data_IF_145890421960
#
_entry.id   IF_145890421960
#
_cell.length_a   1.000
_cell.length_b   1.000
_cell.length_c   1.000
_cell.angle_alpha   90.00
_cell.angle_beta   90.00
_cell.angle_gamma   90.00
#
_symmetry.space_group_name_H-M   'P 1'
#
loop_
_entity.id
_entity.type
_entity.pdbx_description
1 polymer ?
#
# COMPACT_ATOMS: atom_id res chain seq x y z
N UNK A 1 -22.54 8.41 -20.27
CA UNK A 1 -23.42 6.96 -20.78
C UNK A 1 -22.32 6.22 -20.26
N UNK A 2 -21.18 5.70 -19.02
CA UNK A 2 -20.65 4.95 -18.83
C UNK A 2 -20.73 3.51 -19.38
N UNK A 3 -19.99 3.14 -20.07
CA UNK A 3 -19.86 1.27 -20.00
C UNK A 3 -19.64 0.27 -18.71
N UNK A 4 -20.59 0.79 -17.77
CA UNK A 4 -20.21 -0.41 -16.81
C UNK A 4 -19.73 -1.64 -16.68
N UNK A 5 -19.03 -2.37 -17.61
CA UNK A 5 -18.65 -3.91 -17.44
C UNK A 5 -18.62 -4.36 -15.89
N UNK A 6 -20.14 -4.93 -15.19
CA UNK A 6 -20.03 -5.46 -14.16
C UNK A 6 -19.92 -6.19 -13.66
N UNK A 7 -18.47 -6.67 -13.26
CA UNK A 7 -17.60 -8.16 -13.23
C UNK A 7 -18.41 -8.76 -12.03
N UNK A 8 -19.69 -8.30 -11.55
CA UNK A 8 -20.13 -8.68 -10.05
C UNK A 8 -21.26 -9.60 -10.60
N UNK A 9 -21.53 -9.58 -11.07
CA UNK A 9 -23.08 -10.69 -11.78
C UNK A 9 -22.71 -12.42 -11.20
N UNK A 10 -22.74 -12.70 -9.91
CA UNK A 10 -22.24 -14.04 -9.70
C UNK A 10 -21.54 -14.65 -9.06
N UNK A 11 -20.59 -13.89 -8.59
CA UNK A 11 -19.18 -13.78 -7.73
C UNK A 11 -19.66 -12.98 -6.67
N UNK A 12 -18.97 -13.19 -5.24
CA UNK A 12 -18.70 -12.60 -4.17
C UNK A 12 -17.82 -11.90 -4.79
N UNK A 13 -17.89 -10.08 -4.12
CA UNK A 13 -16.99 -9.04 -4.11
C UNK A 13 -15.67 -9.45 -3.47
N UNK A 14 -14.53 -9.61 -3.79
CA UNK A 14 -12.96 -9.91 -3.15
C UNK A 14 -12.24 -8.62 -3.22
N UNK A 15 -11.97 -8.37 -2.23
CA UNK A 15 -11.24 -7.18 -1.97
C UNK A 15 -9.38 -7.39 -1.03
N UNK A 16 -8.41 -6.85 -1.34
CA UNK A 16 -7.64 -6.88 -0.20
C UNK A 16 -7.86 -5.95 0.89
N UNK A 17 -7.57 -6.09 2.02
CA UNK A 17 -6.95 -4.83 3.07
C UNK A 17 -5.61 -4.62 3.27
N UNK A 18 -5.07 -3.98 3.22
CA UNK A 18 -3.45 -3.46 3.38
C UNK A 18 -3.60 -2.07 4.49
N UNK A 19 -1.70 -2.44 4.97
CA UNK A 19 -1.55 -1.43 6.28
C UNK A 19 -0.54 -1.27 6.31
N UNK A 20 0.27 -0.21 6.33
CA UNK A 20 1.69 -0.26 6.29
C UNK A 20 1.94 -0.40 7.91
N UNK A 21 3.05 -1.56 8.05
CA UNK A 21 3.50 -2.17 9.15
C UNK A 21 4.86 -2.59 9.55
N UNK A 22 5.23 -2.69 11.11
CA UNK A 22 6.85 -2.99 11.11
C UNK A 22 7.47 -1.18 11.59
N UNK A 23 6.75 -0.47 11.33
CA UNK A 23 7.15 0.92 11.37
C UNK A 23 7.86 1.22 12.59
N UNK A 24 9.34 0.95 12.87
CA UNK A 24 9.80 1.18 14.21
C UNK A 24 10.56 2.72 14.04
N UNK A 25 10.92 3.52 14.91
CA UNK A 25 11.79 4.46 14.97
C UNK A 25 12.62 4.44 16.40
N UNK A 26 13.45 4.30 16.14
CA UNK A 26 14.36 3.76 17.93
C UNK A 26 13.86 2.72 18.34
N UNK A 27 13.32 1.54 17.60
CA UNK A 27 13.34 0.80 18.05
C UNK A 27 11.66 0.88 18.64
N UNK A 28 10.98 1.68 18.71
CA UNK A 28 9.87 2.04 18.84
C UNK A 28 8.56 1.69 17.93
N UNK A 29 7.56 1.07 18.00
CA UNK A 29 6.30 0.70 17.24
C UNK A 29 5.99 2.30 16.92
N UNK A 30 5.65 2.49 16.08
CA UNK A 30 4.49 3.52 15.49
C UNK A 30 3.09 3.75 15.31
N UNK A 31 3.00 2.25 15.64
CA UNK A 31 1.30 1.69 15.62
C UNK A 31 1.28 0.47 16.74
N UNK A 32 0.11 0.44 16.34
CA UNK A 32 0.20 -0.89 17.21
C UNK A 32 -0.45 -2.32 16.09
N UNK A 33 0.70 -2.80 15.39
CA UNK A 33 0.96 -3.45 14.31
C UNK A 33 0.10 -5.16 14.98
N UNK A 34 0.47 -5.33 16.49
CA UNK A 34 -0.24 -6.53 16.77
C UNK A 34 -2.15 -6.59 15.86
N UNK A 35 -2.96 -5.12 16.86
CA UNK A 35 -4.10 -5.23 16.74
C UNK A 35 -4.91 -5.41 15.16
N UNK A 36 -3.54 -4.59 14.49
CA UNK A 36 -3.35 -4.21 12.60
C UNK A 36 -3.25 -5.94 12.36
N UNK A 37 -2.60 -6.61 12.26
CA UNK A 37 -2.65 -7.59 11.90
C UNK A 37 -3.53 -8.48 11.88
N UNK A 38 -4.41 -8.74 12.90
CA UNK A 38 -5.50 -9.55 13.69
C UNK A 38 -6.59 -8.75 12.19
N UNK A 39 -6.47 -7.97 11.27
CA UNK A 39 -7.63 -7.12 10.57
C UNK A 39 -7.37 -7.10 9.46
N UNK A 40 -6.41 -7.30 9.31
CA UNK A 40 -5.96 -6.86 7.36
C UNK A 40 -5.44 -8.21 6.70
N UNK A 41 -6.08 -8.20 5.34
CA UNK A 41 -5.05 -9.83 4.80
C UNK A 41 -4.13 -9.33 4.34
N UNK A 42 -3.24 -8.30 3.85
CA UNK A 42 -1.85 -7.85 3.62
C UNK A 42 -1.13 -6.46 4.36
N UNK A 43 0.20 -6.86 4.66
CA UNK A 43 1.38 -5.98 5.59
C UNK A 43 2.17 -5.46 4.59
N UNK A 44 2.23 -4.29 4.66
CA UNK A 44 3.12 -3.60 3.81
C UNK A 44 4.54 -3.52 4.44
N UNK A 45 5.56 -3.83 5.16
CA UNK A 45 6.51 -3.85 6.08
C UNK A 45 7.22 -3.13 5.89
N UNK A 46 8.02 -2.21 6.75
CA UNK A 46 9.06 -1.09 6.76
C UNK A 46 10.20 -1.73 6.52
N UNK A 47 11.31 -1.52 5.35
CA UNK A 47 12.91 -2.48 4.88
C UNK A 47 13.80 -1.48 5.13
N UNK A 48 13.71 -0.89 6.78
CA UNK A 48 14.96 0.34 6.93
C UNK A 48 15.17 1.23 6.27
N UNK A 49 14.49 1.97 5.38
CA UNK A 49 14.71 2.76 4.86
C UNK A 49 14.31 4.10 5.48
N UNK A 50 12.71 4.04 5.54
CA UNK A 50 12.30 5.23 6.77
C UNK A 50 11.80 5.00 7.91
N UNK A 51 11.56 3.55 8.25
CA UNK A 51 11.65 2.81 9.56
C UNK A 51 12.13 1.29 9.65
N UNK A 52 11.90 1.21 10.86
CA UNK A 52 12.10 -0.62 10.95
C UNK A 52 13.32 -0.36 11.13
N UNK A 53 13.79 -1.68 11.45
CA UNK A 53 15.50 -2.63 11.21
C UNK A 53 15.24 -4.02 11.40
N UNK A 54 16.65 -5.03 11.17
CA UNK A 54 16.51 -6.03 11.64
C UNK A 54 15.69 -6.47 12.28
N UNK A 55 14.76 -6.58 13.78
CA UNK A 55 14.75 -6.86 14.31
C UNK A 55 12.99 -6.45 14.34
N UNK A 56 12.75 -5.55 14.05
CA UNK A 56 10.94 -5.38 13.49
C UNK A 56 10.58 -6.06 11.97
N UNK A 57 11.44 -6.40 11.04
CA UNK A 57 11.20 -7.17 10.41
C UNK A 57 10.85 -8.24 10.59
N UNK A 58 11.87 -8.85 11.25
CA UNK A 58 11.84 -10.08 11.82
C UNK A 58 10.24 -10.77 12.84
N UNK A 59 10.15 -9.34 13.48
CA UNK A 59 9.24 -9.31 14.33
C UNK A 59 7.53 -9.70 13.15
N UNK A 60 7.40 -8.47 12.17
CA UNK A 60 6.21 -8.49 11.77
C UNK A 60 6.03 -9.54 11.02
N UNK A 61 7.38 -10.49 10.17
CA UNK A 61 7.02 -11.57 9.39
C UNK A 61 6.61 -12.64 10.31
N UNK A 62 7.18 -12.81 11.50
CA UNK A 62 6.54 -13.61 12.38
C UNK A 62 5.10 -13.36 12.80
N UNK A 63 4.52 -12.30 13.26
CA UNK A 63 3.09 -11.80 13.38
C UNK A 63 2.75 -12.50 11.89
N UNK A 64 2.73 -11.45 11.19
CA UNK A 64 1.86 -12.27 9.71
C UNK A 64 2.26 -13.82 9.19
N UNK A 65 3.28 -14.46 9.64
CA UNK A 65 2.66 -16.05 9.69
C UNK A 65 1.87 -16.40 10.54
N UNK A 66 1.79 -15.98 11.93
CA UNK A 66 1.17 -16.39 12.68
C UNK A 66 -0.60 -15.60 12.03
N UNK A 67 -0.74 -14.63 11.56
CA UNK A 67 -2.60 -14.10 11.44
C UNK A 67 -2.55 -14.82 9.89
N UNK A 68 -1.55 -15.26 9.21
CA UNK A 68 -1.92 -16.11 7.72
C UNK A 68 -1.81 -14.64 6.77
N UNK A 69 -1.44 -13.50 7.39
CA UNK A 69 -1.40 -12.27 6.66
C UNK A 69 -0.27 -12.19 5.44
N UNK A 70 -0.49 -11.40 4.50
CA UNK A 70 0.42 -11.99 3.37
C UNK A 70 1.25 -10.69 3.37
N UNK A 71 2.62 -10.60 2.89
CA UNK A 71 3.90 -9.28 3.46
C UNK A 71 4.33 -9.04 1.81
N UNK A 72 4.24 -7.96 1.87
CA UNK A 72 5.13 -6.54 0.78
C UNK A 72 6.29 -6.31 1.56
N UNK A 73 6.65 -5.70 0.42
CA UNK A 73 8.07 -5.10 1.17
C UNK A 73 7.58 -3.34 0.92
N UNK A 74 8.05 -2.73 1.91
CA UNK A 74 7.84 -0.80 1.55
C UNK A 74 8.41 0.12 1.69
N UNK A 75 9.58 -0.47 0.68
CA UNK A 75 10.72 0.53 0.06
C UNK A 75 10.56 2.02 0.36
N UNK A 76 11.40 2.58 0.88
CA UNK A 76 11.04 4.36 1.05
C UNK A 76 12.47 5.05 0.57
N UNK A 77 12.59 6.37 -0.15
CA UNK A 77 13.96 7.26 -0.06
C UNK A 77 14.26 6.53 1.12
N UNK A 78 15.66 6.86 1.67
CA UNK A 78 16.56 6.60 2.73
C UNK A 78 16.64 8.13 3.45
N UNK A 79 15.51 8.78 4.60
CA UNK A 79 15.08 9.50 5.02
C UNK A 79 14.28 9.47 5.93
N UNK A 80 14.97 8.54 7.20
CA UNK A 80 14.63 7.99 8.05
C UNK A 80 14.13 9.56 9.25
N UNK A 81 15.02 10.50 9.39
CA UNK A 81 14.70 11.59 10.21
C UNK A 81 12.87 12.07 9.36
N UNK A 82 12.39 12.11 8.22
CA UNK A 82 11.37 12.55 7.64
C UNK A 82 10.42 11.81 7.22
N UNK A 83 10.74 10.71 7.88
CA UNK A 83 10.04 9.44 7.89
C UNK A 83 9.86 8.91 6.36
N UNK A 84 10.57 9.06 5.57
CA UNK A 84 10.61 8.92 3.76
C UNK A 84 9.36 9.67 3.28
N UNK A 85 9.10 10.77 3.92
CA UNK A 85 7.91 12.02 3.34
C UNK A 85 8.62 13.18 2.94
N UNK A 86 10.09 13.32 2.51
CA UNK A 86 10.83 14.21 2.19
C UNK A 86 11.25 13.43 0.39
N UNK A 87 10.98 14.02 -0.50
CA UNK A 87 10.71 13.76 -1.81
C UNK A 87 12.66 14.26 -1.85
N UNK A 88 13.01 13.17 -2.31
CA UNK A 88 14.76 13.25 -1.94
C UNK A 88 15.21 12.91 -4.12
N UNK A 89 16.23 13.85 -4.29
CA UNK A 89 16.91 14.01 -5.88
C UNK A 89 17.55 13.01 -5.48
N UNK A 90 17.50 11.65 -6.31
CA UNK A 90 18.26 10.42 -6.21
C UNK A 90 18.60 10.09 -7.68
N UNK A 91 19.95 9.95 -8.27
CA UNK A 91 20.16 9.46 -8.98
C UNK A 91 19.99 7.62 -9.07
N UNK A 92 18.78 7.66 -10.71
CA UNK A 92 18.51 6.49 -10.70
C UNK A 92 18.91 5.22 -10.40
N UNK A 93 20.42 5.01 -10.93
CA UNK A 93 20.95 4.14 -10.37
C UNK A 93 21.24 3.81 -9.56
N UNK A 94 21.57 4.69 -8.30
CA UNK A 94 21.31 4.51 -6.75
C UNK A 94 19.84 4.26 -6.54
N UNK A 95 18.67 4.98 -7.02
CA UNK A 95 17.54 4.33 -5.90
C UNK A 95 17.32 3.03 -6.52
N UNK A 96 17.51 2.58 -7.66
CA UNK A 96 17.67 1.00 -7.75
C UNK A 96 18.43 0.36 -6.95
N UNK A 97 19.35 0.35 -6.57
CA UNK A 97 20.03 -0.39 -5.66
C UNK A 97 19.32 -0.22 -4.20
N UNK A 98 19.49 0.71 -3.33
CA UNK A 98 18.83 1.50 -2.44
C UNK A 98 17.01 0.94 -2.25
N UNK A 99 16.19 0.67 -3.49
CA UNK A 99 15.09 0.26 -3.10
C UNK A 99 15.54 -1.81 -3.04
N UNK A 100 16.61 -2.07 -3.83
CA UNK A 100 16.42 -3.48 -4.06
C UNK A 100 17.10 -4.12 -2.52
N UNK A 101 18.31 -3.49 -2.10
CA UNK A 101 18.66 -3.68 -0.66
C UNK A 101 17.65 -3.83 0.34
N UNK A 102 16.60 -2.79 0.13
CA UNK A 102 15.66 -2.67 1.28
C UNK A 102 14.77 -3.90 0.75
N UNK A 103 14.30 -4.24 -0.15
CA UNK A 103 13.15 -5.36 -0.41
C UNK A 103 14.08 -6.60 0.12
N UNK A 104 15.51 -6.74 -0.46
CA UNK A 104 16.38 -7.73 -0.28
C UNK A 104 16.12 -8.15 1.63
N UNK A 105 16.47 -6.65 1.95
CA UNK A 105 16.64 -7.31 3.43
C UNK A 105 15.52 -7.81 4.42
N UNK A 106 14.12 -7.47 3.97
CA UNK A 106 13.51 -7.89 4.24
C UNK A 106 13.16 -9.88 4.02
N UNK A 107 13.35 -9.70 2.93
CA UNK A 107 13.37 -11.26 2.21
C UNK A 107 14.45 -12.28 3.57
N UNK A 108 15.54 -11.55 3.13
CA UNK A 108 17.12 -12.04 4.52
C UNK A 108 16.42 -12.40 5.83
N UNK A 109 15.27 -11.38 5.97
CA UNK A 109 14.59 -11.24 7.68
C UNK A 109 13.72 -12.68 7.51
N UNK A 110 13.46 -13.51 6.12
CA UNK A 110 12.65 -14.80 6.07
C UNK A 110 11.16 -14.58 5.91
N UNK A 111 10.61 -12.75 4.78
CA UNK A 111 9.41 -13.03 4.84
C UNK A 111 9.38 -13.66 3.32
N UNK A 112 8.12 -14.38 3.14
CA UNK A 112 7.97 -14.71 1.71
C UNK A 112 6.94 -13.67 1.18
N UNK A 113 7.70 -12.90 0.38
CA UNK A 113 7.37 -11.79 -0.02
C UNK A 113 6.22 -11.84 -1.06
N UNK A 114 5.04 -11.48 -1.14
CA UNK A 114 4.17 -10.99 -1.94
C UNK A 114 3.67 -10.10 -3.25
N UNK A 115 4.53 -8.94 -2.51
CA UNK A 115 4.33 -7.54 -3.55
C UNK A 115 5.23 -6.69 -3.16
N UNK A 116 4.88 -5.43 -3.49
CA UNK A 116 6.50 -4.48 -3.43
C UNK A 116 4.89 -3.31 -3.63
N UNK A 117 5.35 -2.54 -2.21
CA UNK A 117 4.57 -0.81 -2.23
C UNK A 117 5.30 -0.32 -1.86
N UNK A 118 5.59 0.72 -2.96
CA UNK A 118 6.35 2.59 -2.25
C UNK A 118 6.22 3.01 -1.11
N UNK A 119 6.75 3.77 -0.26
CA UNK A 119 5.98 4.42 1.06
C UNK A 119 6.54 5.57 0.26
N UNK A 120 5.33 6.63 0.91
CA UNK A 120 5.74 8.06 1.41
C UNK A 120 5.96 8.82 0.23
N UNK A 121 7.39 9.82 0.32
CA UNK A 121 7.64 10.35 -0.66
C UNK A 121 7.94 9.59 -1.78
N UNK A 122 8.73 8.31 -2.32
CA UNK A 122 8.47 7.76 -3.14
C UNK A 122 7.84 6.92 -4.09
N UNK A 123 6.76 6.90 -3.00
CA UNK A 123 5.37 6.32 -3.81
C UNK A 123 4.66 7.48 -4.78
N UNK A 124 4.74 8.46 -3.96
CA UNK A 124 4.26 9.74 -5.23
C UNK A 124 5.52 9.69 -6.86
N UNK A 125 6.45 9.75 -5.91
CA UNK A 125 7.84 9.88 -6.93
C UNK A 125 7.17 8.56 -8.08
N UNK A 126 7.22 7.67 -8.11
CA UNK A 126 7.27 6.52 -9.04
C UNK A 126 5.46 6.94 -9.64
N UNK A 127 4.87 7.61 -9.25
CA UNK A 127 3.60 7.96 -10.07
C UNK A 127 3.64 9.27 -11.10
N UNK A 128 4.81 10.09 -10.85
CA UNK A 128 4.89 10.98 -11.22
C UNK A 128 6.06 11.18 -12.68
N UNK A 129 7.26 10.27 -12.34
CA UNK A 129 8.62 10.37 -12.89
C UNK A 129 8.83 9.20 -13.00
N UNK A 130 9.12 9.17 -14.61
CA UNK A 130 9.30 8.19 -15.31
C UNK A 130 11.25 7.55 -14.63
N UNK A 131 11.52 8.25 -14.49
CA UNK A 131 12.92 7.68 -14.14
C UNK A 131 12.95 6.83 -12.65
N UNK A 132 12.39 7.96 -11.79
CA UNK A 132 11.93 6.99 -10.23
C UNK A 132 11.44 5.78 -10.66
N UNK A 133 10.22 5.23 -11.67
CA UNK A 133 8.79 4.59 -11.88
C UNK A 133 10.21 3.55 -12.83
N UNK A 134 11.38 4.00 -13.76
CA UNK A 134 11.77 2.83 -14.08
C UNK A 134 12.83 2.24 -12.98
N UNK A 135 13.69 3.22 -12.57
CA UNK A 135 14.12 2.05 -11.83
C UNK A 135 13.65 1.60 -9.92
N UNK A 136 12.50 1.78 -9.86
CA UNK A 136 11.65 1.31 -8.82
C UNK A 136 11.83 0.06 -9.37
N UNK A 137 10.80 -0.29 -10.80
CA UNK A 137 10.39 -0.90 -11.07
C UNK A 137 11.29 -2.14 -11.59
N UNK A 138 12.93 -2.18 -12.01
CA UNK A 138 14.20 -2.84 -12.02
C UNK A 138 14.49 -2.94 -10.96
N UNK A 139 14.75 -2.33 -10.14
CA UNK A 139 14.78 -3.12 -8.50
C UNK A 139 13.69 -4.23 -8.02
N UNK A 140 12.52 -4.14 -8.18
CA UNK A 140 11.34 -4.98 -7.81
C UNK A 140 11.73 -6.36 -9.16
N UNK A 141 11.96 -6.41 -10.21
CA UNK A 141 12.46 -7.18 -11.15
C UNK A 141 13.93 -8.01 -10.75
N UNK A 142 14.73 -7.45 -10.49
CA UNK A 142 16.25 -7.98 -9.97
C UNK A 142 15.67 -9.00 -8.79
N UNK A 143 15.06 -8.40 -7.75
CA UNK A 143 14.79 -9.26 -6.47
C UNK A 143 14.16 -10.29 -6.85
N UNK A 144 12.72 -10.35 -7.95
CA UNK A 144 11.69 -10.94 -8.06
C UNK A 144 12.60 -12.01 -8.99
N UNK A 145 13.29 -12.02 -9.75
CA UNK A 145 14.60 -13.13 -10.54
C UNK A 145 15.05 -13.51 -9.47
N UNK A 146 15.60 -12.68 -8.44
CA UNK A 146 16.70 -13.80 -7.86
C UNK A 146 15.61 -14.62 -6.63
N UNK A 147 14.31 -14.11 -6.45
CA UNK A 147 13.33 -15.38 -5.52
C UNK A 147 12.90 -16.42 -6.45
N UNK A 148 12.96 -15.90 -7.80
CA UNK A 148 12.32 -16.91 -9.01
C UNK A 148 11.00 -16.90 -9.01
N UNK A 149 10.39 -15.32 -8.50
CA UNK A 149 8.75 -15.31 -8.42
C UNK A 149 8.38 -13.99 -9.20
N UNK A 150 7.27 -14.01 -9.42
CA UNK A 150 6.63 -12.86 -9.55
C UNK A 150 6.75 -11.76 -8.38
N UNK A 151 6.53 -10.71 -8.47
CA UNK A 151 6.54 -9.73 -7.16
C UNK A 151 5.44 -8.51 -8.11
N UNK A 152 4.46 -8.34 -7.67
CA UNK A 152 3.70 -7.33 -8.38
C UNK A 152 3.92 -6.33 -7.95
N UNK A 153 3.76 -5.03 -8.30
CA UNK A 153 3.74 -3.43 -7.60
C UNK A 153 2.54 -3.45 -7.45
N UNK A 154 2.10 -2.54 -5.98
CA UNK A 154 1.40 -2.32 -5.33
C UNK A 154 1.01 -0.67 -5.12
N UNK A 155 0.08 0.07 -6.10
CA UNK A 155 0.31 1.42 -5.59
C UNK A 155 -0.69 2.49 -6.48
N UNK A 156 -0.69 3.47 -6.34
CA UNK A 156 -1.82 4.40 -7.64
C UNK A 156 -1.22 4.28 -9.18
N UNK A 157 -1.82 4.36 -10.07
CA UNK A 157 -1.77 4.72 -11.42
C UNK A 157 -0.82 6.12 -11.70
N UNK A 158 0.14 5.74 -12.72
CA UNK A 158 0.94 6.46 -13.04
C UNK A 158 2.50 6.47 -13.71
N UNK A 159 3.30 6.73 -14.12
CA UNK A 159 4.15 6.12 -14.65
C UNK A 159 4.66 4.94 -14.14
N UNK A 160 4.45 4.66 -13.05
CA UNK A 160 5.22 3.22 -12.41
C UNK A 160 4.18 1.98 -13.23
N UNK A 161 2.85 2.64 -13.74
CA UNK A 161 2.25 1.26 -14.54
C UNK A 161 3.19 1.36 -15.54
N UNK A 162 3.55 1.76 -16.80
CA UNK A 162 4.36 1.65 -17.76
C UNK A 162 5.69 0.92 -17.15
N UNK A 163 6.01 1.90 -15.96
CA UNK A 163 7.54 0.96 -16.22
C UNK A 163 7.67 -0.17 -15.34
N UNK A 164 6.86 -0.57 -14.59
CA UNK A 164 6.04 -1.90 -14.00
C UNK A 164 5.89 -2.99 -15.16
N UNK A 165 5.33 -2.55 -16.54
CA UNK A 165 4.71 -3.48 -17.51
C UNK A 165 6.07 -3.73 -18.32
N UNK A 166 7.06 -3.03 -18.89
CA UNK A 166 8.05 -2.88 -19.17
C UNK A 166 9.32 -3.55 -18.25
N UNK A 167 9.29 -3.73 -17.28
CA UNK A 167 10.04 -4.51 -16.21
C UNK A 167 9.42 -5.89 -16.21
N UNK A 168 8.29 -6.43 -16.77
CA UNK A 168 7.73 -7.89 -16.67
C UNK A 168 7.05 -8.24 -15.75
N UNK A 169 6.32 -6.83 -14.68
CA UNK A 169 5.99 -7.11 -13.89
C UNK A 169 4.43 -6.81 -13.33
N UNK A 170 3.56 -7.35 -12.67
CA UNK A 170 2.32 -6.69 -12.76
C UNK A 170 2.03 -5.98 -11.86
N UNK A 171 1.32 -4.85 -12.30
CA UNK A 171 0.82 -3.68 -11.38
C UNK A 171 -0.33 -4.09 -10.69
N UNK A 172 -0.62 -3.64 -9.61
CA UNK A 172 -2.61 -3.85 -8.68
C UNK A 172 -2.30 -1.95 -8.36
N UNK A 173 -3.61 -1.94 -8.31
CA UNK A 173 -4.29 -0.50 -8.58
C UNK A 173 -4.85 -0.67 -6.55
N UNK A 174 -4.01 0.05 -5.50
CA UNK A 174 -4.72 0.38 -4.26
C UNK A 174 -5.09 1.51 -4.14
N UNK A 175 -6.40 1.37 -3.68
CA UNK A 175 -7.16 2.95 -3.37
C UNK A 175 -6.93 3.11 -1.52
N UNK A 176 -6.91 4.42 -1.16
CA UNK A 176 -6.82 4.76 0.32
C UNK A 176 -8.57 5.25 0.68
N UNK A 177 -8.08 4.37 2.32
CA UNK A 177 -9.57 5.04 2.69
C UNK A 177 -9.97 6.00 3.71
N UNK A 178 -8.65 6.43 4.26
CA UNK A 178 -8.12 7.46 5.07
C UNK A 178 -8.17 8.96 4.41
N UNK A 179 -7.69 8.76 3.46
CA UNK A 179 -7.46 9.80 2.44
C UNK A 179 -8.21 10.63 1.41
N UNK A 180 -8.28 12.14 1.62
CA UNK A 180 -8.73 12.56 0.64
C UNK A 180 -8.61 12.62 -0.68
N UNK A 181 -9.48 12.57 -2.29
CA UNK A 181 -9.09 12.72 -3.37
C UNK A 181 -9.25 13.63 -3.60
N UNK A 182 -8.54 14.17 -5.11
CA UNK A 182 -8.60 15.25 -5.72
C UNK A 182 -9.25 14.71 -7.22
N UNK A 183 -10.13 15.47 -7.67
CA UNK A 183 -10.94 15.28 -8.92
C UNK A 183 -10.46 14.53 -9.86
N UNK A 184 -8.77 14.69 -9.84
CA UNK A 184 -7.84 14.36 -10.96
C UNK A 184 -7.55 12.60 -10.41
N UNK A 185 -8.24 12.16 -9.78
CA UNK A 185 -8.18 10.53 -8.55
C UNK A 185 -6.62 10.59 -7.76
N UNK A 186 -5.81 11.54 -7.92
CA UNK A 186 -4.78 11.96 -6.79
C UNK A 186 -5.33 12.07 -5.75
N UNK A 187 -4.33 12.05 -4.51
CA UNK A 187 -4.49 11.97 -3.18
C UNK A 187 -3.85 13.97 -3.19
N UNK A 188 -4.92 14.35 -2.28
CA UNK A 188 -4.71 15.56 -1.58
C UNK A 188 -3.64 15.54 -0.74
N UNK A 189 -2.44 16.40 -1.08
CA UNK A 189 -1.50 16.77 -0.11
C UNK A 189 -1.92 16.53 2.00
N UNK A 190 -0.96 15.90 2.38
CA UNK A 190 -1.00 15.89 3.84
C UNK A 190 -1.31 16.80 4.35
N UNK A 191 -0.75 18.28 4.02
CA UNK A 191 -0.75 19.76 4.36
C UNK A 191 -1.89 20.26 4.66
N UNK A 192 -3.09 20.14 3.61
CA UNK A 192 -4.27 20.53 3.11
C UNK A 192 -5.17 20.56 3.88
N UNK A 193 -6.04 20.90 3.77
CA UNK A 193 -7.68 20.51 4.60
C UNK A 193 -8.40 19.44 4.15
N UNK A 194 -8.91 18.59 4.54
CA UNK A 194 -9.56 17.39 3.64
C UNK A 194 -8.41 16.17 3.02
N UNK A 195 -7.46 15.79 3.36
CA UNK A 195 -6.24 15.36 3.35
C UNK A 195 -6.42 14.11 3.66
N UNK A 196 -6.86 13.75 5.03
CA UNK A 196 -6.66 13.21 5.97
C UNK A 196 -8.58 12.78 6.18
N UNK A 197 -9.15 11.38 6.50
CA UNK A 197 -10.36 11.44 6.78
C UNK A 197 -10.03 10.20 8.35
N UNK A 198 -10.53 10.56 9.15
CA UNK A 198 -10.89 10.54 11.30
C UNK A 198 -12.10 9.72 11.51
N UNK A 199 -13.07 9.81 10.58
CA UNK A 199 -14.47 9.31 10.93
C UNK A 199 -14.45 7.88 10.14
N UNK A 200 -14.31 6.83 11.80
CA UNK A 200 -14.06 5.48 10.65
C UNK A 200 -15.72 4.99 10.06
N UNK A 201 -16.54 5.67 10.48
CA UNK A 201 -18.23 5.69 9.54
C UNK A 201 -17.89 5.79 8.52
N UNK A 202 -17.63 7.07 8.19
CA UNK A 202 -17.42 7.66 6.47
C UNK A 202 -16.28 6.93 6.18
N UNK A 203 -14.75 5.94 6.82
CA UNK A 203 -14.18 5.48 5.94
C UNK A 203 -14.73 4.16 5.72
N UNK A 204 -15.44 3.15 7.11
CA UNK A 204 -16.12 2.14 6.47
C UNK A 204 -17.31 1.98 5.34
N UNK A 205 -17.88 3.34 4.64
CA UNK A 205 -18.65 3.43 4.32
C UNK A 205 -18.22 3.46 2.54
N UNK A 206 -16.99 4.14 2.61
CA UNK A 206 -16.25 4.00 2.03
C UNK A 206 -15.55 3.23 1.12
N UNK A 207 -14.74 2.21 2.15
CA UNK A 207 -14.43 0.78 1.73
C UNK A 207 -15.56 0.28 0.99
N UNK A 208 -16.17 0.12 1.56
CA UNK A 208 -17.90 -0.36 1.06
C UNK A 208 -17.62 -0.26 -0.62
N UNK A 209 -18.28 0.88 -0.76
CA UNK A 209 -18.61 1.98 -1.83
C UNK A 209 -17.37 1.19 -2.93
N UNK A 210 -16.10 1.51 -2.22
CA UNK A 210 -14.77 0.91 -3.46
C UNK A 210 -15.23 -0.19 -3.68
N UNK A 211 -15.18 -1.21 -2.49
CA UNK A 211 -15.65 -2.58 -3.08
C UNK A 211 -16.16 -3.26 -3.73
N UNK A 212 -17.42 -2.37 -3.74
CA UNK A 212 -18.59 -3.32 -4.69
C UNK A 212 -19.44 -2.23 -5.96
N UNK A 213 -18.99 -0.72 -5.87
CA UNK A 213 -19.00 0.00 -7.50
C UNK A 213 -17.74 0.62 -7.62
N UNK A 214 -16.51 0.34 -7.16
CA UNK A 214 -15.26 1.04 -7.85
C UNK A 214 -15.31 2.39 -7.80
N UNK A 215 -15.94 3.40 -6.78
CA UNK A 215 -15.83 4.71 -6.97
C UNK A 215 -15.44 4.67 -5.54
N UNK A 216 -14.52 6.29 -5.92
CA UNK A 216 -14.60 7.10 -4.57
C UNK A 216 -15.18 8.62 -4.66
N UNK A 217 -15.17 9.39 -3.91
CA UNK A 217 -15.48 10.54 -3.56
C UNK A 217 -14.42 11.56 -3.41
N UNK A 218 -14.41 12.40 -4.44
CA UNK A 218 -13.22 13.35 -4.22
C UNK A 218 -13.94 14.56 -3.39
N UNK A 219 -12.99 15.74 -3.10
CA UNK A 219 -12.82 16.57 -1.69
C UNK A 219 -14.04 18.03 -2.27
N UNK A 220 -14.22 17.87 -3.94
CA UNK A 220 -15.28 18.66 -4.17
C UNK A 220 -16.51 18.16 -4.21
N UNK A 221 -17.11 16.75 -4.06
CA UNK A 221 -17.99 16.11 -4.16
C UNK A 221 -18.28 14.99 -5.47
N UNK A 222 -17.87 15.18 -6.46
CA UNK A 222 -17.05 14.31 -7.81
C UNK A 222 -16.96 12.75 -7.30
N UNK A 223 -17.58 12.00 -8.00
CA UNK A 223 -17.54 10.79 -8.40
C UNK A 223 -16.50 10.22 -9.18
N UNK A 224 -15.14 9.45 -9.03
CA UNK A 224 -13.86 9.31 -9.31
C UNK A 224 -14.34 7.99 -9.31
N UNK A 225 -14.27 7.00 -11.12
CA UNK A 225 -13.79 5.35 -10.51
C UNK A 225 -12.30 5.00 -10.33
N UNK A 226 -12.63 4.14 -9.23
CA UNK A 226 -11.24 3.75 -8.76
C UNK A 226 -11.26 1.86 -8.44
N UNK A 227 -11.11 1.62 -9.83
CA UNK A 227 -11.07 0.29 -9.63
C UNK A 227 -9.54 -0.30 -8.84
N UNK A 228 -10.04 -0.52 -8.00
CA UNK A 228 -8.67 -0.77 -6.67
C UNK A 228 -9.00 -2.46 -6.56
N UNK A 229 -8.00 -3.13 -6.33
CA UNK A 229 -8.09 -4.42 -5.90
C UNK A 229 -7.44 -4.70 -4.45
N UNK A 230 -6.89 -3.55 -3.84
CA UNK A 230 -6.16 -3.61 -2.27
C UNK A 230 -6.88 -2.23 -1.80
N UNK A 231 -7.09 -2.50 -0.78
CA UNK A 231 -7.42 -1.06 0.19
C UNK A 231 -6.26 -0.74 1.08
N UNK A 232 -6.11 0.70 1.22
CA UNK A 232 -4.87 0.64 2.24
C UNK A 232 -5.65 1.65 3.64
N UNK A 233 -5.60 1.31 4.85
CA UNK A 233 -5.86 1.88 5.56
C UNK A 233 -4.35 2.56 6.44
N UNK A 234 -3.92 3.22 7.03
CA UNK A 234 -2.93 3.55 7.82
C UNK A 234 -3.15 3.34 9.13
N UNK A 235 -1.50 2.72 10.00
CA UNK A 235 -1.91 2.11 11.76
C UNK A 235 -1.40 3.35 12.42
N UNK A 236 -0.38 4.57 11.46
CA UNK A 236 -0.09 5.31 12.35
C UNK A 236 -0.83 6.91 12.71
N UNK A 237 -2.70 6.59 12.69
CA UNK A 237 -3.18 7.45 13.17
C UNK A 237 -3.78 7.31 14.49
N UNK A 238 -4.51 8.58 15.37
CA UNK A 238 -4.91 7.67 16.32
C UNK A 238 -6.26 7.36 16.05
N UNK A 239 -6.52 6.53 16.71
CA UNK A 239 -7.97 5.40 16.36
C UNK A 239 -7.53 4.43 15.10
N UNK A 240 -6.45 4.41 14.82
CA UNK A 240 -6.47 3.58 12.90
C UNK A 240 -6.85 1.77 13.60
N UNK A 241 -6.62 1.59 14.52
CA UNK A 241 -7.02 0.11 14.62
C UNK A 241 -8.35 0.00 14.78
N UNK A 242 -9.44 1.03 15.61
CA UNK A 242 -10.99 0.78 15.49
C UNK A 242 -11.35 1.17 13.77
N UNK A 243 -10.83 2.15 13.35
CA UNK A 243 -10.86 2.50 11.99
C UNK A 243 -10.90 0.88 10.79
N UNK A 244 -9.87 0.67 11.16
CA UNK A 244 -9.57 -0.97 10.47
C UNK A 244 -10.89 -1.52 10.76
N UNK A 245 -11.20 -1.95 12.28
CA UNK A 245 -12.08 -2.91 12.78
C UNK A 245 -13.32 -2.35 11.89
N UNK A 246 -13.92 -1.52 11.67
CA UNK A 246 -15.01 0.00 11.55
C UNK A 246 -15.18 -0.91 9.79
N UNK A 247 -14.08 -0.92 8.99
CA UNK A 247 -13.79 -0.86 7.82
C UNK A 247 -13.75 -2.56 7.47
N UNK A 248 -13.15 -3.19 8.53
CA UNK A 248 -13.61 -5.02 8.07
C UNK A 248 -14.81 -5.60 8.00
N UNK A 249 -15.85 -4.86 9.45
CA UNK A 249 -16.49 -5.07 9.66
C UNK A 249 -17.76 -4.75 8.62
N UNK A 250 -18.02 -3.40 8.39
CA UNK A 250 -18.67 -3.14 7.17
C UNK A 250 -18.08 -3.73 5.83
N UNK A 251 -17.24 -4.47 5.54
CA UNK A 251 -16.48 -5.41 4.08
C UNK A 251 -17.62 -6.76 4.12
N UNK A 252 -17.17 -7.30 5.89
CA UNK A 252 -18.05 -8.60 5.86
C UNK A 252 -19.57 -8.18 6.19
N UNK A 253 -20.16 -7.33 6.62
CA UNK A 253 -21.68 -7.19 6.59
C UNK A 253 -22.50 -6.96 5.14
N UNK A 254 -21.67 -6.17 4.19
CA UNK A 254 -21.92 -5.95 2.95
C UNK A 254 -21.37 -7.56 2.12
N UNK A 255 -21.05 -8.59 2.36
CA UNK A 255 -20.69 -9.62 1.61
C UNK A 255 -19.32 -10.19 1.26
N UNK A 256 -18.84 -8.87 1.17
CA UNK A 256 -17.48 -8.65 0.73
C UNK A 256 -16.64 -9.62 1.32
N UNK A 257 -15.57 -10.67 0.20
CA UNK A 257 -14.57 -11.42 0.81
C UNK A 257 -13.11 -10.69 1.03
N UNK A 258 -12.53 -10.30 2.40
CA UNK A 258 -11.34 -9.43 2.36
C UNK A 258 -10.59 -10.92 2.40
N UNK A 259 -9.49 -10.87 1.20
CA UNK A 259 -8.57 -12.09 0.65
C UNK A 259 -7.39 -11.08 -0.12
N UNK A 260 -6.12 -11.44 0.04
CA UNK A 260 -4.55 -10.52 -0.42
C UNK A 260 -5.27 -11.48 -2.01
N UNK A 261 -4.50 -10.50 -2.81
CA UNK A 261 -4.54 -11.36 -4.42
C UNK A 261 -3.25 -12.06 -4.61
N UNK A 262 -2.58 -12.08 -3.78
CA UNK A 262 -1.41 -12.76 -4.29
C UNK A 262 -0.80 -14.34 -4.12
#
# INVERSE_FOLDING_TARGET
>A
MFPGTSRYRGRMAEIDLNADLGETVDGVPTADDEAMFAVVSSASVACGGHAGDAASMRAAVTRAAAAGVAVGAHPSFLDRAGFGRTALAVAPALLREQVRDQISALAEAGADLRYVKPHGALYHSVSADAAAAAAVATAVADVARALGRTLPVLGLPGEIVRAADAAGLPFVHEAFLDRGYLPSGGLVPRSQPGALLDDPVVVAERAVRLATEGIVEAVDGSLIAADAASLCVHGDSPGAVEMARAVRAALDAAGVVVRAPW
#
